data_IF_612196472895
#
_entry.id   IF_612196472895
#
_cell.length_a   1.000
_cell.length_b   1.000
_cell.length_c   1.000
_cell.angle_alpha   90.00
_cell.angle_beta   90.00
_cell.angle_gamma   90.00
#
_symmetry.space_group_name_H-M   'P 1'
#
loop_
_entity.id
_entity.type
_entity.pdbx_description
1 polymer ?
#
# COMPACT_ATOMS: atom_id res chain seq x y z
N UNK A 1 -39.42 2.73 9.14
CA UNK A 1 -38.53 2.69 8.09
C UNK A 1 -37.12 2.47 8.36
N UNK A 2 -36.71 1.52 7.60
CA UNK A 2 -35.30 0.79 7.94
C UNK A 2 -34.31 2.00 7.13
N UNK A 3 -33.59 2.46 7.54
CA UNK A 3 -32.45 3.13 7.22
C UNK A 3 -31.47 1.55 6.65
N UNK A 4 -31.31 1.27 5.34
CA UNK A 4 -30.61 0.38 5.24
C UNK A 4 -29.55 1.14 4.79
N UNK A 5 -28.18 1.34 5.36
CA UNK A 5 -27.57 1.82 5.21
C UNK A 5 -26.99 1.38 4.42
N UNK A 6 -26.72 1.60 2.55
CA UNK A 6 -25.97 0.73 1.67
C UNK A 6 -24.79 0.91 1.98
N UNK A 7 -23.76 -0.21 2.50
CA UNK A 7 -22.62 -0.49 2.58
C UNK A 7 -21.97 -0.75 1.23
N UNK A 8 -21.69 -0.41 0.19
CA UNK A 8 -20.95 -0.77 -0.97
C UNK A 8 -19.62 -1.26 -0.14
N UNK A 9 -19.72 -2.49 -1.09
CA UNK A 9 -18.11 -2.98 0.11
C UNK A 9 -16.91 -2.45 -0.37
N UNK A 10 -16.42 -1.68 0.27
CA UNK A 10 -15.30 -0.70 0.43
C UNK A 10 -14.00 -1.26 -0.31
N UNK A 11 -13.81 -0.70 -1.59
CA UNK A 11 -11.90 -1.42 -2.16
C UNK A 11 -11.05 -0.69 -1.46
N UNK A 12 -9.89 -1.87 -1.79
CA UNK A 12 -8.49 -1.93 -0.78
C UNK A 12 -7.70 -2.08 -1.76
N UNK A 13 -6.80 -1.16 -1.79
CA UNK A 13 -5.55 -0.64 -1.84
C UNK A 13 -4.21 -1.18 -0.95
N UNK A 14 -3.51 -1.60 -1.56
CA UNK A 14 -2.08 -1.34 -0.87
C UNK A 14 -0.92 -0.99 -1.14
N UNK A 15 0.00 -1.04 -0.63
CA UNK A 15 1.20 -0.31 -1.06
C UNK A 15 2.48 -1.30 -0.38
N UNK A 16 3.35 -2.04 -1.23
CA UNK A 16 4.92 -2.53 -0.41
C UNK A 16 5.44 -0.78 0.67
N UNK A 17 6.27 -1.33 1.13
CA UNK A 17 7.45 -0.34 1.65
C UNK A 17 8.52 0.23 0.97
N UNK A 18 9.47 -0.82 0.98
CA UNK A 18 10.96 -0.42 0.11
C UNK A 18 10.69 -0.32 -1.20
N UNK A 19 11.51 0.16 -1.52
CA UNK A 19 10.91 0.79 -3.34
C UNK A 19 10.47 1.07 -3.63
N UNK A 20 9.08 1.14 -2.88
CA UNK A 20 7.76 1.56 -3.21
C UNK A 20 7.31 3.05 -2.25
N UNK A 21 7.11 3.08 -1.35
CA UNK A 21 7.15 4.25 -0.67
C UNK A 21 7.99 4.98 0.02
N UNK A 22 8.97 4.05 0.56
CA UNK A 22 10.54 4.31 0.91
C UNK A 22 11.19 4.24 0.28
N UNK A 23 12.20 5.18 -0.69
CA UNK A 23 12.80 5.33 -1.41
C UNK A 23 14.07 6.36 -1.33
N UNK A 24 15.61 5.83 -1.89
CA UNK A 24 16.41 6.60 -1.85
C UNK A 24 16.40 7.90 -2.15
N UNK A 25 16.79 8.96 -1.91
CA UNK A 25 16.88 10.30 -2.77
C UNK A 25 18.17 10.40 -3.21
N UNK A 26 18.97 9.37 -3.60
CA UNK A 26 19.88 9.24 -4.66
C UNK A 26 19.59 8.69 -6.20
N UNK A 27 18.41 7.97 -5.88
CA UNK A 27 17.73 7.44 -7.22
C UNK A 27 15.93 8.17 -7.44
N UNK A 28 15.71 8.56 -6.30
CA UNK A 28 14.18 8.95 -6.86
C UNK A 28 14.29 10.50 -6.03
N UNK A 29 13.31 11.18 -6.69
CA UNK A 29 12.45 12.31 -6.30
C UNK A 29 11.77 12.04 -4.87
N UNK A 30 12.20 12.30 -3.89
CA UNK A 30 11.32 12.72 -2.21
C UNK A 30 10.77 13.69 -1.60
N UNK A 31 9.53 13.11 -0.67
CA UNK A 31 9.20 14.19 -0.13
C UNK A 31 10.07 15.29 0.71
N UNK A 32 9.78 15.92 1.02
CA UNK A 32 10.75 16.63 1.60
C UNK A 32 11.18 16.00 3.26
N UNK A 33 12.54 16.17 3.97
CA UNK A 33 12.70 15.34 4.96
C UNK A 33 12.37 15.83 5.83
N UNK A 34 11.88 15.32 7.07
CA UNK A 34 10.86 15.28 8.06
C UNK A 34 12.26 16.80 9.14
N UNK A 35 11.57 17.24 10.21
CA UNK A 35 12.44 18.41 10.54
C UNK A 35 13.19 18.18 11.79
N UNK A 36 13.92 18.57 12.53
CA UNK A 36 14.78 17.79 13.45
C UNK A 36 13.42 18.68 14.44
N UNK A 37 13.41 16.91 15.51
CA UNK A 37 14.14 15.91 15.80
C UNK A 37 13.75 14.95 15.30
N UNK A 38 13.07 14.63 14.67
CA UNK A 38 12.12 14.07 13.93
C UNK A 38 12.85 13.03 12.54
N UNK A 39 13.92 13.87 11.83
CA UNK A 39 14.76 13.49 10.86
C UNK A 39 15.96 12.61 10.81
N UNK A 40 15.93 12.52 12.82
CA UNK A 40 17.22 11.91 13.62
C UNK A 40 16.15 10.17 14.37
N UNK A 41 14.93 10.39 14.33
CA UNK A 41 14.26 9.21 14.55
C UNK A 41 14.02 8.53 13.27
N UNK A 42 13.03 8.85 12.32
CA UNK A 42 12.36 8.57 11.01
C UNK A 42 13.23 8.86 10.02
N UNK A 43 14.31 8.13 9.99
CA UNK A 43 15.46 8.40 8.44
C UNK A 43 14.69 7.61 7.08
N UNK A 44 13.96 7.24 7.07
CA UNK A 44 13.07 6.71 5.69
C UNK A 44 12.64 7.54 5.08
N UNK A 45 12.82 7.85 3.31
CA UNK A 45 12.41 9.24 2.73
C UNK A 45 11.31 8.79 2.24
N UNK A 46 10.40 9.60 1.95
CA UNK A 46 9.18 8.79 0.81
C UNK A 46 9.10 9.47 -0.37
N UNK A 47 8.41 8.48 -1.30
CA UNK A 47 8.86 8.79 -2.82
C UNK A 47 7.65 9.84 -2.93
N UNK A 48 8.06 11.23 -3.70
CA UNK A 48 7.41 12.31 -4.29
C UNK A 48 6.22 11.80 -4.96
N UNK A 49 4.93 12.79 -4.25
CA UNK A 49 3.59 12.02 -4.76
C UNK A 49 3.05 11.48 -3.45
N UNK A 50 3.64 10.50 -2.57
CA UNK A 50 2.80 9.69 -1.29
C UNK A 50 2.09 10.57 -0.73
N UNK A 51 2.28 12.29 0.07
CA UNK A 51 1.67 13.01 0.72
C UNK A 51 -0.13 13.15 0.14
N UNK A 52 0.32 13.40 -1.34
CA UNK A 52 -1.06 13.83 -2.43
C UNK A 52 -2.04 12.75 -2.76
N UNK A 53 -1.06 10.96 -2.86
CA UNK A 53 -1.47 9.65 -3.53
C UNK A 53 -2.43 9.60 -2.57
N UNK A 54 -2.58 9.21 -1.14
CA UNK A 54 -3.02 8.23 -0.14
C UNK A 54 -4.65 8.99 -0.16
N UNK A 55 -4.54 10.60 0.09
CA UNK A 55 -5.55 11.01 -0.04
C UNK A 55 -6.67 11.14 -0.99
N UNK A 56 -6.08 11.26 -2.05
CA UNK A 56 -6.73 11.20 -3.67
C UNK A 56 -7.38 10.03 -3.88
N UNK A 57 -6.84 8.38 -3.46
CA UNK A 57 -7.44 7.63 -3.34
C UNK A 57 -8.63 6.85 -2.21
N UNK A 58 -8.15 7.78 -1.07
CA UNK A 58 -9.37 7.83 0.12
C UNK A 58 -10.55 8.49 -0.52
N UNK A 59 -10.30 9.53 -1.33
CA UNK A 59 -11.21 10.50 -1.86
C UNK A 59 -12.19 9.72 -3.17
N UNK A 60 -11.41 8.79 -3.84
CA UNK A 60 -12.01 7.51 -5.09
C UNK A 60 -12.53 6.47 -4.06
N UNK A 61 -12.99 6.69 -2.92
CA UNK A 61 -13.52 5.28 -2.06
C UNK A 61 -12.94 4.08 -1.25
N UNK A 62 -11.80 3.94 -1.95
CA UNK A 62 -10.92 2.79 -1.32
C UNK A 62 -10.36 3.50 -0.15
N UNK A 63 -9.80 2.25 1.08
CA UNK A 63 -9.29 2.14 1.90
C UNK A 63 -8.01 1.74 1.75
N UNK A 64 -7.11 2.80 2.21
CA UNK A 64 -5.54 2.39 1.47
C UNK A 64 -4.75 1.67 2.82
N UNK A 65 -4.20 1.20 2.40
CA UNK A 65 -3.15 -0.17 3.34
C UNK A 65 -2.12 -0.33 2.93
N UNK A 66 -1.07 -0.40 4.30
CA UNK A 66 0.32 -1.26 3.83
C UNK A 66 0.67 -2.51 3.69
N UNK A 67 1.39 -3.44 2.44
CA UNK A 67 1.37 -4.38 3.22
C UNK A 67 2.68 -4.95 2.82
N UNK A 68 3.28 -5.37 3.97
CA UNK A 68 5.48 -5.41 3.20
C UNK A 68 5.69 -6.29 4.03
N UNK A 69 6.87 -7.36 4.12
CA UNK A 69 7.65 -7.92 4.18
C UNK A 69 8.56 -7.57 5.34
N UNK A 70 8.67 -6.21 5.55
CA UNK A 70 9.20 -5.65 6.56
C UNK A 70 8.38 -5.68 8.01
N UNK A 71 9.66 -6.44 8.84
CA UNK A 71 9.11 -5.95 10.27
C UNK A 71 8.95 -5.07 11.07
N UNK A 72 9.11 -3.65 10.67
CA UNK A 72 8.89 -2.70 11.04
C UNK A 72 7.33 -2.73 11.60
N UNK A 73 7.25 -1.69 13.15
CA UNK A 73 6.03 -1.55 13.96
C UNK A 73 5.49 -1.02 12.99
N UNK A 74 3.82 -1.34 13.32
CA UNK A 74 3.03 -1.16 12.80
C UNK A 74 2.78 1.19 13.46
N UNK A 75 3.36 0.77 14.98
CA UNK A 75 3.04 1.90 15.50
C UNK A 75 4.59 3.00 14.67
N UNK A 76 5.10 2.16 14.52
CA UNK A 76 6.55 2.85 13.61
C UNK A 76 6.03 3.56 12.58
N UNK A 77 5.32 2.63 11.40
CA UNK A 77 4.97 3.34 9.89
C UNK A 77 3.46 4.36 10.47
N UNK A 78 2.84 4.25 11.37
CA UNK A 78 2.04 4.89 11.24
C UNK A 78 2.25 6.52 12.00
N UNK A 79 3.16 6.62 12.84
CA UNK A 79 3.82 7.78 13.23
C UNK A 79 4.19 8.41 12.05
N UNK A 80 5.21 7.70 11.38
CA UNK A 80 6.33 7.50 9.96
C UNK A 80 5.44 8.95 8.67
N UNK A 81 4.55 8.55 8.97
CA UNK A 81 3.29 8.97 8.00
C UNK A 81 2.52 9.58 8.04
N UNK A 82 2.00 9.46 9.44
CA UNK A 82 1.53 10.78 10.02
C UNK A 82 2.05 11.99 10.41
N UNK A 83 3.28 12.13 10.13
CA UNK A 83 4.68 13.51 10.08
C UNK A 83 3.99 14.06 8.74
N UNK A 84 3.68 13.47 7.78
CA UNK A 84 3.66 13.98 6.54
C UNK A 84 1.97 13.85 6.07
N UNK A 85 0.81 13.89 7.24
CA UNK A 85 -0.16 13.76 7.10
C UNK A 85 -1.09 12.76 6.49
N UNK A 86 -0.23 11.20 6.10
CA UNK A 86 -0.54 10.17 5.49
C UNK A 86 -1.38 9.47 6.89
N UNK A 87 -2.62 8.78 6.64
CA UNK A 87 -3.21 7.79 7.34
C UNK A 87 -3.76 6.56 6.51
N UNK A 88 -3.26 5.42 6.80
CA UNK A 88 -3.62 3.84 6.61
C UNK A 88 -4.83 3.19 7.48
N UNK A 89 -5.55 2.58 6.71
CA UNK A 89 -6.82 2.04 7.50
C UNK A 89 -6.59 0.39 7.90
N UNK A 90 -5.37 -0.06 7.50
CA UNK A 90 -4.53 -1.30 7.89
C UNK A 90 -3.32 -1.33 7.45
N UNK A 91 -2.38 -1.60 7.96
CA UNK A 91 -1.13 -2.22 7.99
C UNK A 91 -0.95 -3.90 8.52
N UNK A 92 -0.25 -4.46 7.44
CA UNK A 92 0.45 -6.14 6.87
C UNK A 92 1.82 -5.79 6.93
N UNK A 93 2.34 -5.93 8.13
CA UNK A 93 3.92 -6.30 8.20
C UNK A 93 4.51 -7.94 7.77
N UNK A 94 5.86 -7.67 7.97
CA UNK A 94 6.05 -9.44 8.01
C UNK A 94 5.52 -10.39 9.37
N UNK A 95 5.12 -9.60 10.44
CA UNK A 95 4.87 -9.82 11.61
C UNK A 95 3.50 -10.60 11.52
N UNK A 96 2.57 -9.60 11.57
CA UNK A 96 0.93 -10.43 10.51
C UNK A 96 1.01 -11.57 9.87
N UNK A 97 1.65 -11.06 8.64
CA UNK A 97 1.68 -11.95 7.60
C UNK A 97 2.09 -13.32 8.21
N UNK A 98 3.00 -13.63 8.95
CA UNK A 98 3.29 -15.12 9.43
C UNK A 98 2.43 -15.27 10.25
N UNK A 99 1.90 -14.75 11.31
CA UNK A 99 0.45 -15.25 12.48
C UNK A 99 -0.46 -15.89 11.43
N UNK A 100 -0.91 -14.48 10.60
CA UNK A 100 -2.23 -14.60 10.44
C UNK A 100 -2.31 -15.28 8.92
N UNK A 101 -1.45 -15.78 7.76
CA UNK A 101 -1.18 -16.06 6.63
C UNK A 101 -0.87 -17.20 6.84
N UNK A 102 0.48 -17.36 6.96
CA UNK A 102 1.48 -18.68 7.04
C UNK A 102 0.80 -19.53 8.01
N UNK A 103 0.76 -18.97 8.83
CA UNK A 103 0.37 -19.77 10.50
C UNK A 103 -0.39 -20.60 10.56
N UNK A 104 -1.89 -20.41 9.62
CA UNK A 104 -3.04 -21.18 9.45
C UNK A 104 -2.82 -22.25 8.22
N UNK A 105 -1.75 -22.13 7.42
CA UNK A 105 -1.35 -23.24 6.72
C UNK A 105 0.25 -24.29 6.89
N UNK A 106 0.22 -25.25 6.56
CA UNK A 106 1.06 -26.46 6.57
C UNK A 106 1.86 -26.67 5.47
N UNK A 107 1.53 -25.76 4.46
CA UNK A 107 2.81 -24.95 3.17
C UNK A 107 2.96 -23.66 2.77
N UNK A 108 4.27 -23.46 2.44
CA UNK A 108 4.57 -22.11 2.35
C UNK A 108 3.89 -21.45 1.36
N UNK A 109 3.30 -20.35 2.25
CA UNK A 109 2.33 -19.06 1.45
C UNK A 109 3.64 -18.57 0.82
N UNK A 110 2.88 -17.29 0.13
CA UNK A 110 3.44 -16.17 -0.74
C UNK A 110 3.67 -15.31 0.02
N UNK A 111 5.08 -15.08 -0.24
CA UNK A 111 5.68 -13.95 0.70
C UNK A 111 4.48 -12.73 1.05
N UNK A 112 3.73 -12.16 0.04
CA UNK A 112 2.15 -11.00 0.25
C UNK A 112 1.39 -11.96 -0.04
N UNK A 113 0.40 -11.96 0.33
CA UNK A 113 -0.93 -12.50 -0.14
C UNK A 113 -2.46 -11.15 0.36
N UNK A 114 -2.56 -9.96 -0.94
CA UNK A 114 -3.29 -9.53 -0.79
C UNK A 114 -4.45 -9.73 -0.67
N UNK A 115 -5.26 -11.00 -1.29
CA UNK A 115 -6.31 -11.04 -1.32
C UNK A 115 -6.91 -11.69 0.30
N UNK A 116 -6.20 -12.55 0.93
CA UNK A 116 -6.30 -12.72 2.26
C UNK A 116 -7.18 -11.62 2.83
N UNK A 117 -6.62 -10.28 2.61
CA UNK A 117 -7.39 -9.21 3.32
C UNK A 117 -8.14 -8.12 2.30
N UNK A 118 -8.79 -8.91 1.58
CA UNK A 118 -9.80 -8.36 0.52
C UNK A 118 -9.53 -7.25 -0.20
N UNK A 119 -7.83 -7.03 -0.53
CA UNK A 119 -7.09 -6.17 -1.13
C UNK A 119 -7.41 -6.75 -2.69
N UNK A 120 -7.84 -5.43 -3.51
CA UNK A 120 -8.16 -5.72 -4.51
C UNK A 120 -6.92 -5.33 -5.72
N UNK A 121 -6.49 -4.59 -5.23
CA UNK A 121 -4.99 -3.80 -5.82
C UNK A 121 -3.83 -3.62 -5.12
N UNK A 122 -2.62 -4.34 -5.52
CA UNK A 122 -1.32 -4.09 -4.82
C UNK A 122 -0.13 -3.51 -5.66
N UNK A 123 0.56 -2.63 -4.82
CA UNK A 123 1.49 -1.76 -5.55
C UNK A 123 2.66 -1.94 -5.29
N UNK A 124 3.95 -2.81 -5.93
CA UNK A 124 5.23 -3.56 -6.02
C UNK A 124 6.08 -3.02 -6.68
N UNK A 125 7.31 -3.07 -6.35
CA UNK A 125 8.60 -3.25 -7.40
C UNK A 125 8.88 -4.76 -7.73
N UNK A 126 8.34 -5.88 -7.10
CA UNK A 126 8.83 -6.95 -7.10
C UNK A 126 8.05 -8.52 -8.70
N UNK A 127 8.58 -8.08 -9.37
CA UNK A 127 8.04 -9.60 -10.58
C UNK A 127 7.10 -10.21 -9.71
N UNK A 128 7.42 -10.78 -9.29
CA UNK A 128 7.12 -12.44 -8.27
C UNK A 128 5.63 -11.91 -7.79
N UNK A 129 5.61 -10.96 -6.92
CA UNK A 129 4.38 -10.62 -6.53
C UNK A 129 3.62 -9.95 -7.78
N UNK A 130 3.17 -9.79 -8.77
CA UNK A 130 2.64 -10.19 -9.87
C UNK A 130 2.56 -11.30 -10.29
N UNK A 131 3.11 -12.21 -9.73
CA UNK A 131 2.81 -14.11 -10.63
C UNK A 131 1.72 -14.30 -9.20
N UNK A 132 2.26 -14.31 -8.52
CA UNK A 132 1.17 -14.21 -7.15
C UNK A 132 -0.11 -13.85 -7.56
N UNK A 133 -0.72 -12.74 -8.47
CA UNK A 133 -1.82 -12.22 -8.23
C UNK A 133 -2.70 -12.66 -9.06
N UNK A 134 -1.49 -13.37 -10.60
CA UNK A 134 -2.74 -14.43 -11.12
C UNK A 134 -2.93 -15.70 -10.91
N UNK A 135 -2.19 -15.97 -9.33
CA UNK A 135 -2.56 -17.35 -9.17
C UNK A 135 -3.94 -17.25 -7.90
N UNK A 136 -3.66 -15.94 -7.24
CA UNK A 136 -4.35 -15.80 -5.62
C UNK A 136 -5.42 -14.63 -6.22
N UNK A 137 -5.57 -14.12 -7.16
CA UNK A 137 -6.93 -13.13 -7.46
C UNK A 137 -6.82 -11.99 -6.61
N UNK A 138 -5.69 -11.11 -7.21
CA UNK A 138 -5.75 -9.23 -6.73
C UNK A 138 -4.55 -9.24 -8.08
N UNK A 139 -5.01 -7.81 -8.64
CA UNK A 139 -4.04 -7.19 -9.54
C UNK A 139 -2.94 -6.47 -9.17
N UNK A 140 -1.63 -6.68 -9.20
CA UNK A 140 -0.51 -6.17 -8.79
C UNK A 140 -0.54 -4.84 -9.73
N UNK A 141 0.05 -3.74 -9.42
CA UNK A 141 0.68 -2.54 -10.08
C UNK A 141 2.23 -2.71 -10.38
N UNK A 142 2.84 -3.19 -11.00
CA UNK A 142 4.52 -3.09 -11.04
C UNK A 142 4.72 -1.95 -10.99
N UNK A 143 5.51 -1.66 -9.94
CA UNK A 143 6.14 0.07 -10.11
C UNK A 143 7.68 -0.10 -10.42
N UNK A 144 8.06 -0.36 -11.65
CA UNK A 144 9.20 0.10 -12.07
C UNK A 144 10.20 0.82 -11.45
N UNK A 145 11.24 1.04 -12.24
CA UNK A 145 12.67 2.14 -11.96
C UNK A 145 11.65 3.63 -11.27
N UNK A 146 12.93 4.62 -11.16
CA UNK A 146 12.24 6.10 -10.94
C UNK A 146 11.03 6.65 -12.00
N UNK A 147 9.80 6.61 -12.03
CA UNK A 147 8.82 7.30 -12.70
C UNK A 147 8.23 7.97 -11.90
N UNK A 148 8.40 10.06 -12.46
CA UNK A 148 7.82 10.88 -12.11
C UNK A 148 5.85 10.80 -12.16
N UNK A 149 5.63 9.92 -12.71
CA UNK A 149 4.29 9.71 -13.05
C UNK A 149 3.39 8.58 -12.42
N UNK A 150 4.21 8.35 -11.40
CA UNK A 150 3.62 7.07 -10.76
C UNK A 150 2.40 7.11 -10.29
N UNK A 151 2.30 8.37 -9.36
CA UNK A 151 1.40 8.31 -8.44
C UNK A 151 -0.06 8.37 -9.26
N UNK A 152 -0.23 9.28 -10.42
CA UNK A 152 -0.99 9.62 -11.88
C UNK A 152 -1.38 8.35 -12.22
N UNK A 153 -0.69 7.42 -12.75
CA UNK A 153 -1.01 6.16 -13.19
C UNK A 153 -1.39 4.85 -12.32
N UNK A 154 -1.07 5.12 -11.12
CA UNK A 154 -2.31 4.52 -9.85
C UNK A 154 -3.22 5.06 -9.94
N UNK A 155 -3.55 5.71 -9.83
CA UNK A 155 -5.11 6.86 -9.81
C UNK A 155 -5.69 5.98 -11.00
N UNK A 156 -5.25 6.51 -12.30
CA UNK A 156 -6.06 5.89 -13.65
C UNK A 156 -6.22 4.42 -13.41
N UNK A 157 -5.58 3.44 -12.50
CA UNK A 157 -5.47 2.40 -12.66
C UNK A 157 -6.64 2.18 -11.58
N UNK A 158 -6.54 2.69 -10.40
CA UNK A 158 -7.68 2.29 -9.37
C UNK A 158 -8.68 2.91 -9.93
N UNK A 159 -9.31 3.90 -10.26
CA UNK A 159 -10.38 4.57 -11.37
C UNK A 159 -10.66 3.61 -12.16
N UNK A 160 -10.23 2.86 -13.48
CA UNK A 160 -10.47 1.89 -14.13
C UNK A 160 -10.79 0.53 -13.14
N UNK A 161 -10.52 0.15 -11.99
CA UNK A 161 -10.60 -1.01 -11.68
C UNK A 161 -12.33 -0.63 -10.73
N UNK A 162 -12.24 0.53 -10.07
CA UNK A 162 -13.59 1.16 -9.37
C UNK A 162 -14.86 1.24 -10.49
N UNK A 163 -14.55 1.53 -11.87
CA UNK A 163 -16.02 1.61 -12.68
C UNK A 163 -15.76 0.64 -13.64
N UNK A 164 -15.11 -0.45 -13.79
CA UNK A 164 -15.28 -2.18 -13.71
C UNK A 164 -16.30 -2.62 -12.82
N UNK A 165 -16.35 -2.26 -11.82
CA UNK A 165 -16.74 -3.32 -10.53
C UNK A 165 -18.09 -2.41 -10.24
N UNK A 166 -18.15 -1.24 -10.61
CA UNK A 166 -19.95 -0.89 -10.55
C UNK A 166 -20.46 -0.83 -11.48
N UNK A 167 -19.91 -0.45 -12.84
CA UNK A 167 -20.77 -0.75 -14.16
C UNK A 167 -21.38 -2.38 -14.40
#
# INVERSE_FOLDING_TARGET
MSNRSDTQPKMRISFDLDEVLFVSPKTHKTEPPLRFPLNRIYKERLRLGTAKLIPELRALGYEVWVYTTSYRSVRYIRRLFGHYGVRFDGIVNGQRHENEVQGGHPYPMPTKLPSFYQITLHVDDESVVASYGRTYGFEVFELDAPDDEWADKIIERADSIRQRKFN
#
